data_IF_616008755150
#
_entry.id   IF_616008755150
#
_cell.length_a   1.000
_cell.length_b   1.000
_cell.length_c   1.000
_cell.angle_alpha   90.00
_cell.angle_beta   90.00
_cell.angle_gamma   90.00
#
_symmetry.space_group_name_H-M   'P 1'
#
loop_
_entity.id
_entity.type
_entity.pdbx_description
1 polymer ?
#
# COMPACT_ATOMS: atom_id res chain seq x y z
N UNK A 1 -6.78 -12.81 -17.10
CA UNK A 1 -5.27 -13.09 -17.58
C UNK A 1 -4.38 -12.08 -17.34
N UNK A 2 -4.15 -11.91 -16.51
CA UNK A 2 -3.69 -10.18 -15.96
C UNK A 2 -2.53 -10.44 -15.10
N UNK A 3 -1.38 -11.07 -16.14
CA UNK A 3 -0.13 -11.00 -15.69
C UNK A 3 0.71 -10.53 -17.02
N UNK A 4 1.75 -9.53 -16.41
CA UNK A 4 3.16 -9.76 -17.09
C UNK A 4 4.32 -8.88 -16.76
N UNK A 5 4.01 -7.79 -16.17
CA UNK A 5 4.29 -6.75 -15.83
C UNK A 5 4.96 -7.16 -14.38
N UNK A 6 4.00 -6.89 -13.55
CA UNK A 6 4.53 -6.84 -12.16
C UNK A 6 5.82 -5.53 -11.29
N UNK A 7 6.24 -6.07 -10.44
CA UNK A 7 7.58 -5.01 -10.29
C UNK A 7 8.26 -4.89 -11.67
N UNK A 8 8.43 -5.16 -12.41
CA UNK A 8 9.18 -5.40 -13.55
C UNK A 8 8.70 -4.45 -14.34
N UNK A 9 7.50 -4.81 -14.39
CA UNK A 9 6.59 -3.31 -15.34
C UNK A 9 6.36 -1.70 -14.86
N UNK A 10 6.66 -1.80 -13.42
CA UNK A 10 6.93 -0.70 -11.97
C UNK A 10 7.95 0.14 -12.46
N UNK A 11 9.28 -0.74 -12.23
CA UNK A 11 10.61 -0.57 -13.06
C UNK A 11 10.81 -0.02 -13.79
N UNK A 12 10.32 -0.24 -15.02
CA UNK A 12 10.17 0.56 -16.52
C UNK A 12 9.72 2.21 -16.12
N UNK A 13 8.58 1.78 -15.74
CA UNK A 13 7.70 3.29 -15.68
C UNK A 13 8.31 4.04 -14.79
N UNK A 14 9.55 3.68 -13.02
CA UNK A 14 9.65 4.46 -12.84
C UNK A 14 10.98 3.59 -12.02
N UNK A 15 11.93 3.94 -12.72
CA UNK A 15 13.45 3.09 -12.40
C UNK A 15 13.61 3.56 -10.71
N UNK A 16 13.74 2.59 -9.81
CA UNK A 16 14.23 2.74 -8.54
C UNK A 16 15.47 3.63 -8.33
N UNK A 17 15.38 4.35 -7.29
CA UNK A 17 16.54 5.43 -6.85
C UNK A 17 17.71 4.30 -6.65
N UNK A 18 19.12 5.17 -6.92
CA UNK A 18 20.25 4.54 -6.66
C UNK A 18 20.14 4.41 -4.63
N UNK A 19 20.44 2.70 -4.63
CA UNK A 19 20.99 2.62 -2.93
C UNK A 19 19.49 2.28 -2.48
N UNK A 20 18.06 2.69 -2.90
CA UNK A 20 16.92 2.15 -2.34
C UNK A 20 16.63 0.64 -1.99
N UNK A 21 16.43 0.08 -1.64
CA UNK A 21 15.63 -1.07 -1.61
C UNK A 21 16.03 -1.14 0.11
N UNK A 22 14.95 -2.44 0.73
CA UNK A 22 14.95 -2.54 2.12
C UNK A 22 14.68 -4.23 1.96
N UNK A 23 16.00 -4.76 2.77
CA UNK A 23 15.71 -6.35 3.25
C UNK A 23 15.37 -6.84 4.36
N UNK A 24 14.04 -7.44 4.27
CA UNK A 24 13.35 -7.54 5.33
C UNK A 24 13.04 -9.14 5.52
N UNK A 25 13.05 -9.52 7.24
CA UNK A 25 12.55 -11.37 7.48
C UNK A 25 11.57 -11.44 7.30
N UNK A 26 11.16 -11.94 5.85
CA UNK A 26 9.83 -12.03 5.48
C UNK A 26 9.13 -13.50 6.56
N UNK A 27 10.03 -14.30 6.60
CA UNK A 27 9.59 -15.33 7.62
C UNK A 27 9.58 -14.94 9.24
N UNK A 28 10.04 -14.36 9.66
CA UNK A 28 9.80 -13.13 11.48
C UNK A 28 8.79 -13.15 10.93
N UNK A 29 8.52 -11.89 9.88
CA UNK A 29 7.21 -10.75 9.69
C UNK A 29 5.91 -11.84 9.82
N UNK A 30 6.18 -12.94 8.81
CA UNK A 30 5.05 -13.32 8.82
C UNK A 30 4.55 -14.20 10.06
N UNK A 31 5.42 -15.10 10.98
CA UNK A 31 5.29 -15.43 11.88
C UNK A 31 4.19 -14.51 13.06
N UNK A 32 4.84 -13.18 13.22
CA UNK A 32 4.56 -11.77 13.83
C UNK A 32 3.43 -11.41 13.38
N UNK A 33 2.61 -11.49 11.95
CA UNK A 33 1.82 -10.65 11.43
C UNK A 33 0.75 -11.81 11.36
N UNK A 34 0.62 -13.15 11.28
CA UNK A 34 -0.27 -14.33 11.22
C UNK A 34 -0.30 -13.82 9.37
N UNK A 35 0.27 -13.14 8.58
CA UNK A 35 -0.37 -13.36 7.04
C UNK A 35 0.59 -13.33 6.59
N UNK A 36 0.50 -13.88 5.46
CA UNK A 36 1.95 -13.93 4.14
C UNK A 36 1.36 -12.22 3.55
N UNK A 37 2.53 -12.07 3.18
CA UNK A 37 2.40 -10.54 2.48
C UNK A 37 2.17 -10.90 0.76
N UNK A 38 1.99 -10.43 -0.05
CA UNK A 38 1.87 -10.34 -1.57
C UNK A 38 3.44 -10.44 -2.17
N UNK A 39 3.88 -11.46 -3.17
CA UNK A 39 5.08 -11.13 -3.19
C UNK A 39 5.33 -10.58 -4.46
N UNK A 40 4.64 -9.73 -4.95
CA UNK A 40 4.38 -8.35 -5.56
C UNK A 40 5.27 -7.21 -4.13
N UNK A 41 4.72 -6.51 -3.21
CA UNK A 41 5.03 -6.24 -2.26
C UNK A 41 6.24 -6.25 -1.97
N UNK A 42 6.74 -7.51 -1.71
CA UNK A 42 8.07 -8.06 -1.37
C UNK A 42 9.48 -7.37 -1.96
N UNK A 43 9.03 -8.00 -3.46
CA UNK A 43 9.90 -7.44 -4.18
C UNK A 43 9.71 -5.85 -4.62
N UNK A 44 8.94 -5.31 -4.46
CA UNK A 44 8.88 -4.17 -4.39
C UNK A 44 9.74 -3.39 -3.28
N UNK A 45 9.25 -3.59 -2.20
CA UNK A 45 10.32 -3.46 -0.56
C UNK A 45 11.77 -3.71 -1.10
N UNK A 46 12.06 -4.53 -1.68
CA UNK A 46 13.17 -4.80 -1.92
C UNK A 46 13.99 -4.21 -2.94
N UNK A 47 13.45 -3.08 -3.99
CA UNK A 47 13.79 -2.51 -5.14
C UNK A 47 13.53 -0.86 -4.73
N UNK A 48 12.71 -0.22 -3.67
CA UNK A 48 12.21 0.99 -3.82
C UNK A 48 12.15 1.20 -2.11
N UNK A 49 12.20 0.29 -1.72
CA UNK A 49 12.22 0.49 0.16
C UNK A 49 11.17 0.97 0.47
N UNK A 50 11.01 2.16 1.32
CA UNK A 50 9.69 2.54 2.13
C UNK A 50 9.22 3.51 1.45
N UNK A 51 9.61 4.19 0.32
CA UNK A 51 8.78 4.64 -0.37
C UNK A 51 9.20 5.17 -1.78
N UNK A 52 8.33 6.91 -2.03
CA UNK A 52 8.63 6.84 -3.55
C UNK A 52 8.49 8.79 -3.28
N UNK A 53 9.64 9.37 -2.25
CA UNK A 53 9.62 10.26 -1.45
C UNK A 53 9.37 11.43 -2.79
N UNK A 54 9.77 11.44 -3.74
CA UNK A 54 9.59 12.45 -4.92
C UNK A 54 8.12 12.85 -5.10
N UNK A 55 7.55 11.78 -5.17
CA UNK A 55 6.03 11.10 -5.60
C UNK A 55 4.79 11.60 -4.49
N UNK A 56 5.55 11.73 -3.45
CA UNK A 56 4.36 12.04 -1.50
C UNK A 56 4.14 10.76 -0.67
N UNK A 57 4.46 9.18 -1.71
CA UNK A 57 4.10 7.87 -1.32
C UNK A 57 5.02 7.82 -0.29
N UNK A 58 4.69 7.42 0.66
CA UNK A 58 5.58 6.37 2.19
C UNK A 58 4.86 5.29 1.97
N UNK A 59 5.83 4.48 1.58
CA UNK A 59 5.22 2.79 1.71
C UNK A 59 5.63 1.72 3.25
N UNK A 60 5.01 1.64 3.75
CA UNK A 60 5.03 1.40 5.12
C UNK A 60 5.65 -0.36 5.17
N UNK A 61 6.82 -0.36 5.74
CA UNK A 61 7.63 -1.72 5.35
C UNK A 61 7.45 -2.21 7.26
N UNK A 62 6.97 -3.55 6.76
CA UNK A 62 6.47 -4.56 8.13
C UNK A 62 7.67 -4.85 8.92
N UNK A 63 6.93 -4.51 9.92
CA UNK A 63 8.32 -4.61 11.61
C UNK A 63 7.73 -5.65 12.28
N UNK A 64 8.96 -6.45 12.91
CA UNK A 64 8.74 -7.70 14.01
C UNK A 64 8.09 -6.98 15.28
N UNK A 65 8.66 -5.58 15.65
CA UNK A 65 9.08 -4.89 17.10
C UNK A 65 7.81 -3.67 16.88
N UNK A 66 7.17 -3.22 17.62
CA UNK A 66 6.34 -2.10 17.93
C UNK A 66 7.45 -0.81 18.63
N UNK A 67 7.98 0.08 18.19
CA UNK A 67 8.93 0.96 19.12
C UNK A 67 7.94 1.47 19.80
N UNK A 68 9.08 1.87 20.93
CA UNK A 68 8.76 2.89 22.52
C UNK A 68 7.90 3.61 22.28
N UNK A 69 7.76 4.80 20.70
CA UNK A 69 7.22 5.46 20.62
C UNK A 69 5.49 5.49 20.13
N UNK A 70 5.52 4.02 20.00
CA UNK A 70 4.39 3.70 20.20
C UNK A 70 3.42 3.08 21.70
N UNK A 71 3.40 4.02 22.41
CA UNK A 71 2.94 3.78 23.72
C UNK A 71 2.42 3.14 24.30
N UNK A 72 1.93 2.33 23.51
CA UNK A 72 0.11 1.09 24.01
C UNK A 72 1.29 -0.42 24.27
N UNK A 73 1.04 -0.83 25.58
CA UNK A 73 1.97 -2.02 26.06
C UNK A 73 0.37 -3.22 24.49
N UNK A 74 1.02 -3.92 23.19
CA UNK A 74 -0.01 -4.47 22.63
C UNK A 74 -0.66 -3.84 21.25
N UNK A 75 0.37 -2.34 21.16
CA UNK A 75 0.44 -1.41 20.03
C UNK A 75 0.14 -2.14 18.54
N UNK A 76 -0.32 -2.37 17.97
CA UNK A 76 0.35 -2.78 16.79
C UNK A 76 1.80 -2.82 16.12
N UNK A 77 2.16 -4.00 15.08
CA UNK A 77 3.26 -4.30 15.83
C UNK A 77 3.95 -3.47 14.25
N UNK A 78 4.64 -2.16 14.57
CA UNK A 78 5.71 -1.08 13.80
C UNK A 78 4.92 -0.32 12.89
N UNK A 79 5.23 0.90 12.56
CA UNK A 79 4.49 2.01 11.64
C UNK A 79 3.51 1.64 10.88
N UNK A 80 3.62 0.31 10.09
CA UNK A 80 2.22 -0.28 9.57
C UNK A 80 1.30 -0.64 10.46
N UNK A 81 1.35 -1.24 11.25
CA UNK A 81 0.14 -2.06 12.24
C UNK A 81 -0.10 -0.54 12.57
N UNK A 82 0.49 0.50 12.95
CA UNK A 82 -0.04 1.62 13.97
C UNK A 82 -1.03 2.06 12.81
N UNK A 83 -0.37 2.73 11.45
CA UNK A 83 -1.50 2.90 10.63
C UNK A 83 -2.56 2.52 9.87
N UNK A 84 -2.31 0.81 10.10
CA UNK A 84 -3.73 -0.09 9.70
C UNK A 84 -4.40 0.17 11.21
N UNK A 85 -4.50 -0.27 12.39
CA UNK A 85 -5.17 0.25 13.38
C UNK A 85 -5.91 1.59 13.03
N UNK A 86 -5.48 2.37 12.77
CA UNK A 86 -6.08 4.09 12.48
C UNK A 86 -6.66 3.71 11.21
N UNK A 87 -6.79 3.25 10.27
CA UNK A 87 -7.41 3.06 9.07
C UNK A 87 -8.37 1.80 9.44
N UNK A 88 -8.20 0.56 10.39
CA UNK A 88 -9.71 0.09 10.90
C UNK A 88 -10.92 1.53 11.60
N UNK A 89 -10.04 1.87 12.17
CA UNK A 89 -11.11 2.69 13.16
C UNK A 89 -11.91 3.61 11.86
N UNK A 90 -11.20 4.41 11.39
CA UNK A 90 -12.03 5.62 10.04
C UNK A 90 -12.95 4.62 9.29
N UNK A 91 -12.44 3.27 9.30
CA UNK A 91 -13.54 2.44 8.47
C UNK A 91 -14.72 2.17 9.60
N UNK A 92 -14.57 1.98 10.64
CA UNK A 92 -15.65 1.91 11.61
C UNK A 92 -16.44 3.24 11.19
N UNK A 93 -15.64 4.58 11.32
CA UNK A 93 -16.56 5.73 11.41
C UNK A 93 -17.39 6.24 10.59
N UNK A 94 -16.43 5.77 9.38
CA UNK A 94 -16.93 6.55 7.94
C UNK A 94 -18.59 5.29 7.32
N UNK A 95 -18.61 4.07 7.82
CA UNK A 95 -19.25 3.22 7.80
C UNK A 95 -19.43 3.32 5.96
N UNK A 96 -18.35 2.74 5.23
CA UNK A 96 -18.18 3.03 3.92
C UNK A 96 -19.36 1.91 3.23
N UNK A 97 -20.00 2.24 2.09
CA UNK A 97 -21.09 1.64 1.19
C UNK A 97 -20.79 1.23 -0.32
N UNK A 98 -21.07 0.41 -0.56
CA UNK A 98 -20.91 -0.45 -1.72
C UNK A 98 -19.54 -1.14 -1.68
N UNK A 99 -18.60 -1.30 -0.79
CA UNK A 99 -17.47 -2.40 -0.35
C UNK A 99 -17.73 -3.75 0.46
N UNK A 100 -18.13 -4.58 -0.07
CA UNK A 100 -18.54 -5.98 0.76
C UNK A 100 -17.25 -6.33 1.63
N UNK A 101 -16.68 -5.36 2.63
CA UNK A 101 -15.59 -6.16 3.78
C UNK A 101 -15.97 -5.75 5.34
N UNK A 102 -14.72 -6.01 5.98
CA UNK A 102 -15.23 -6.42 7.30
C UNK A 102 -13.72 -4.74 7.59
N UNK A 103 -13.58 -4.24 8.83
CA UNK A 103 -12.40 -3.61 9.07
C UNK A 103 -11.55 -4.63 9.21
N UNK A 104 -11.58 -5.20 9.91
CA UNK A 104 -10.47 -6.63 10.61
C UNK A 104 -9.69 -6.78 9.09
N UNK A 105 -10.21 -6.81 7.74
CA UNK A 105 -9.26 -7.38 6.82
C UNK A 105 -8.92 -6.45 6.57
N UNK A 106 -8.90 -5.15 6.36
CA UNK A 106 -7.64 -4.01 6.23
C UNK A 106 -6.56 -3.72 6.81
N UNK A 107 -5.65 -3.72 5.80
CA UNK A 107 -4.03 -3.86 6.15
C UNK A 107 -3.59 -2.90 5.38
N UNK A 108 -2.78 -1.67 5.77
CA UNK A 108 -2.03 -0.56 5.23
C UNK A 108 -1.09 -0.79 5.05
N UNK A 109 -0.79 0.17 3.42
CA UNK A 109 0.60 -0.73 3.04
C UNK A 109 1.38 0.59 3.17
N UNK A 110 0.55 2.01 2.58
CA UNK A 110 1.11 3.17 2.09
C UNK A 110 0.25 4.35 3.08
N UNK A 111 0.68 5.48 2.63
CA UNK A 111 0.08 6.30 3.23
C UNK A 111 0.84 7.97 2.36
N UNK A 112 0.51 8.91 2.16
CA UNK A 112 0.74 10.52 1.29
C UNK A 112 0.57 11.77 2.33
N UNK A 113 1.37 12.58 1.67
CA UNK A 113 1.27 13.52 2.37
C UNK A 113 -0.21 14.34 2.57
N UNK A 114 -0.92 13.91 1.80
CA UNK A 114 -2.58 14.23 2.20
C UNK A 114 -3.19 13.42 3.40
N UNK A 115 -2.51 12.63 3.40
CA UNK A 115 -3.32 11.74 4.65
C UNK A 115 -4.01 10.56 4.07
N UNK A 116 -4.50 10.77 2.94
CA UNK A 116 -4.92 9.24 2.26
C UNK A 116 -4.14 7.67 1.79
N UNK A 117 -5.00 7.12 2.55
CA UNK A 117 -4.48 5.78 3.28
C UNK A 117 -4.65 4.60 2.07
N UNK A 118 -3.83 3.43 1.27
CA UNK A 118 -3.50 2.80 0.88
C UNK A 118 -3.12 1.09 1.31
N UNK A 119 -4.53 0.88 1.27
CA UNK A 119 -4.84 -0.97 1.96
C UNK A 119 -4.86 -2.23 1.08
N UNK A 120 -4.83 -2.95 1.43
CA UNK A 120 -5.27 -4.08 1.08
C UNK A 120 -6.55 -4.58 1.68
N UNK A 121 -7.28 -5.14 1.31
CA UNK A 121 -8.29 -6.22 1.94
C UNK A 121 -7.52 -7.20 1.67
N UNK A 122 -7.06 -7.78 3.19
CA UNK A 122 -6.49 -9.09 3.65
C UNK A 122 -6.81 -10.70 3.78
N UNK A 123 -7.60 -10.90 2.19
CA UNK A 123 -8.91 -12.12 2.74
C UNK A 123 -8.49 -13.13 1.85
N UNK A 124 -8.13 -14.13 2.44
CA UNK A 124 -8.18 -15.02 1.24
C UNK A 124 -6.43 -15.16 0.81
N UNK A 125 -6.06 -15.37 -0.55
CA UNK A 125 -5.44 -15.59 -1.04
C UNK A 125 -4.25 -14.46 -1.01
N UNK A 126 -3.07 -13.99 -0.81
CA UNK A 126 -2.23 -13.00 -1.04
C UNK A 126 -1.78 -12.32 -2.13
N UNK A 127 -2.35 -13.24 -3.28
CA UNK A 127 -1.20 -12.41 -4.32
C UNK A 127 -3.16 -12.19 -5.09
N UNK A 128 -4.02 -12.69 -4.75
CA UNK A 128 -5.69 -11.36 -5.06
C UNK A 128 -6.37 -10.29 -4.15
N UNK A 129 -5.29 -10.31 -3.34
CA UNK A 129 -5.59 -9.00 -2.31
C UNK A 129 -5.89 -7.71 -2.78
N UNK A 130 -6.98 -7.27 -3.22
CA UNK A 130 -7.32 -6.12 -3.97
C UNK A 130 -7.18 -4.68 -3.13
N UNK A 131 -6.21 -3.80 -3.92
CA UNK A 131 -6.46 -2.56 -3.25
C UNK A 131 -7.66 -1.80 -2.69
N UNK A 132 -7.51 -1.12 -1.47
CA UNK A 132 -8.98 -0.62 -1.24
C UNK A 132 -7.65 1.33 -0.38
N UNK A 133 -8.06 2.18 -1.65
CA UNK A 133 -8.07 3.63 -0.99
C UNK A 133 -9.18 4.35 -0.10
N UNK A 134 -8.41 5.06 1.08
CA UNK A 134 -9.26 6.19 1.59
C UNK A 134 -8.92 7.40 0.53
N UNK A 135 -9.72 8.40 -0.01
CA UNK A 135 -8.86 9.42 0.52
C UNK A 135 -9.69 10.46 1.49
N UNK A 136 -9.00 11.40 1.77
CA UNK A 136 -8.92 11.56 3.35
C UNK A 136 -9.69 12.83 3.02
N UNK A 137 -9.10 14.05 1.73
CA UNK A 137 -9.93 15.23 1.53
C UNK A 137 -11.35 15.10 1.14
N UNK A 138 -11.42 13.94 0.32
CA UNK A 138 -12.79 13.59 -0.41
C UNK A 138 -13.78 12.88 0.87
N UNK A 139 -13.17 12.27 2.12
CA UNK A 139 -13.79 11.02 3.30
C UNK A 139 -14.42 10.46 1.82
N UNK A 140 -13.53 9.62 1.44
CA UNK A 140 -14.42 8.35 0.59
C UNK A 140 -13.31 7.23 0.44
N UNK A 141 -14.18 5.92 0.15
CA UNK A 141 -13.35 4.49 0.27
C UNK A 141 -13.42 4.09 -1.50
N UNK A 142 -12.23 4.02 -2.46
CA UNK A 142 -12.73 3.69 -3.56
C UNK A 142 -11.38 1.59 -3.41
N UNK A 143 -12.40 1.23 -3.91
CA UNK A 143 -11.66 -0.50 -4.33
C UNK A 143 -10.97 -0.69 -5.98
N UNK A 144 -9.87 -1.22 -5.89
CA UNK A 144 -9.37 -1.70 -6.71
C UNK A 144 -9.19 -3.10 -7.42
N UNK A 145 -9.47 -3.77 -8.09
CA UNK A 145 -9.55 -5.19 -7.90
C UNK A 145 -8.39 -5.00 -8.58
N UNK A 146 -7.31 -4.91 -8.31
CA UNK A 146 -5.79 -5.61 -8.56
C UNK A 146 -5.08 -5.37 -7.31
N UNK A 147 -3.75 -6.12 -7.29
CA UNK A 147 -2.88 -5.85 -6.26
C UNK A 147 -1.80 -4.58 -5.97
N UNK A 148 -1.02 -4.26 -5.08
CA UNK A 148 -0.55 -3.08 -5.42
C UNK A 148 0.25 -2.76 -5.81
N UNK A 149 1.51 -3.35 -6.88
CA UNK A 149 1.95 -2.96 -8.13
C UNK A 149 1.15 -2.47 -9.16
N UNK A 150 0.13 -2.97 -9.67
CA UNK A 150 -0.55 -2.85 -10.97
C UNK A 150 -1.20 -1.93 -10.17
N UNK A 151 -1.78 -1.70 -9.10
CA UNK A 151 -2.17 -0.15 -9.28
C UNK A 151 -1.39 1.19 -8.97
N UNK A 152 -0.15 0.75 -8.94
CA UNK A 152 0.76 1.64 -8.80
C UNK A 152 1.47 1.90 -10.34
N UNK A 153 1.26 1.30 -10.97
CA UNK A 153 1.38 1.25 -12.60
C UNK A 153 0.36 1.67 -13.34
N UNK A 154 -1.08 1.38 -12.84
CA UNK A 154 -2.14 2.16 -13.21
C UNK A 154 -2.22 4.08 -13.39
N UNK A 155 -1.61 4.09 -12.08
CA UNK A 155 -1.89 5.45 -11.27
C UNK A 155 -0.53 6.11 -12.19
N UNK A 156 0.78 5.62 -12.50
CA UNK A 156 1.61 6.46 -13.31
C UNK A 156 1.50 6.43 -14.15
N UNK A 157 0.85 5.50 -15.02
CA UNK A 157 0.86 5.72 -16.54
C UNK A 157 -0.53 6.85 -16.80
N UNK A 158 -1.35 6.98 -15.66
CA UNK A 158 -2.57 7.63 -16.05
C UNK A 158 -3.83 7.06 -16.70
N UNK A 159 -3.78 5.33 -16.06
CA UNK A 159 -4.78 4.96 -16.85
C UNK A 159 -6.25 5.10 -16.29
N UNK A 160 -7.08 5.20 -17.08
CA UNK A 160 -8.51 5.26 -16.92
C UNK A 160 -8.95 4.48 -15.60
N UNK A 161 -8.89 3.57 -15.67
CA UNK A 161 -8.98 2.95 -14.26
C UNK A 161 -8.68 3.50 -12.83
N UNK A 162 -7.52 4.06 -13.01
CA UNK A 162 -7.55 4.95 -11.68
C UNK A 162 -7.74 6.54 -11.75
N UNK A 163 -8.57 6.96 -12.92
CA UNK A 163 -8.66 8.39 -12.78
C UNK A 163 -9.07 8.90 -11.55
N UNK A 164 -9.87 8.56 -10.41
CA UNK A 164 -9.87 8.77 -9.46
C UNK A 164 -8.30 9.45 -8.26
N UNK A 165 -7.30 9.14 -9.13
CA UNK A 165 -5.72 9.51 -8.44
C UNK A 165 -5.53 10.71 -9.13
N UNK A 166 -6.43 11.38 -10.11
CA UNK A 166 -5.84 12.27 -10.81
C UNK A 166 -5.27 13.77 -10.02
N UNK A 167 -5.70 13.95 -8.95
CA UNK A 167 -5.10 15.21 -8.55
C UNK A 167 -3.76 14.51 -7.26
N UNK A 168 -3.72 12.88 -7.36
CA UNK A 168 -2.30 12.76 -6.90
C UNK A 168 -1.00 13.80 -7.37
N UNK A 169 0.14 13.50 -6.56
CA UNK A 169 1.72 13.32 -7.38
C UNK A 169 2.07 11.97 -7.79
N UNK A 170 1.11 11.19 -7.79
CA UNK A 170 1.34 10.13 -8.85
C UNK A 170 1.22 9.71 -9.89
N UNK A 171 -0.24 10.57 -10.04
CA UNK A 171 -0.60 10.89 -11.42
C UNK A 171 0.29 11.22 -12.68
N UNK A 172 -0.01 9.93 -14.09
CA UNK A 172 1.46 10.09 -14.83
C UNK A 172 2.90 10.58 -14.55
N UNK A 173 3.32 10.24 -13.28
CA UNK A 173 4.95 10.64 -13.36
C UNK A 173 5.39 9.93 -14.01
N UNK A 174 4.97 8.44 -13.84
CA UNK A 174 5.98 7.40 -15.15
C UNK A 174 6.04 7.94 -16.57
N UNK A 175 5.17 9.12 -16.89
CA UNK A 175 4.97 9.25 -18.34
C UNK A 175 6.05 10.75 -18.31
N UNK A 176 5.98 11.48 -17.29
CA UNK A 176 6.79 12.50 -16.98
C UNK A 176 8.49 12.15 -17.74
N UNK A 177 9.40 12.40 -18.47
CA UNK A 177 10.82 11.66 -18.71
C UNK A 177 11.15 12.68 -17.98
N UNK A 178 11.91 11.76 -17.46
CA UNK A 178 13.10 12.35 -16.70
C UNK A 178 14.35 12.45 -17.57
#
# INVERSE_FOLDING_TARGET
MTDRAGVAGLIRLLPPPAGAGVSVDWEAVQRVWGLVFPSDFKEFLAHYGDGLPNLDLGVLVPAIVTPETCDEPGAPKGGMGFITADTRATWVDTEPTGIDAAAEDLVTWGADGSADLYCWLAHGNPEDWPVVLFSHGDDTWTRFDCGMTEFLRRVLSADSQAQVMKDSALWGAGLRRL
#
